data_IF_381004514923
#
_entry.id   IF_381004514923
#
_cell.length_a   1.000
_cell.length_b   1.000
_cell.length_c   1.000
_cell.angle_alpha   90.00
_cell.angle_beta   90.00
_cell.angle_gamma   90.00
#
_symmetry.space_group_name_H-M   'P 1'
#
loop_
_entity.id
_entity.type
_entity.pdbx_description
1 polymer ?
#
# COMPACT_ATOMS: atom_id res chain seq x y z
N UNK A 1 27.07 -18.35 -3.67
CA UNK A 1 25.68 -18.09 -4.51
C UNK A 1 24.61 -16.87 -4.07
N UNK A 2 24.38 -15.87 -5.03
CA UNK A 2 23.65 -14.61 -4.59
C UNK A 2 22.03 -15.49 -4.36
N UNK A 3 21.69 -14.48 -3.24
CA UNK A 3 20.11 -15.44 -2.85
C UNK A 3 19.65 -13.68 -3.52
N UNK A 4 18.72 -14.17 -4.24
CA UNK A 4 18.04 -13.07 -5.54
C UNK A 4 17.08 -12.37 -4.27
N UNK A 5 16.52 -13.21 -3.39
CA UNK A 5 15.16 -13.11 -2.45
C UNK A 5 15.62 -12.11 -1.51
N UNK A 6 17.13 -12.18 -0.85
CA UNK A 6 17.28 -11.01 -0.25
C UNK A 6 16.68 -9.72 -0.88
N UNK A 7 16.36 -9.33 0.33
CA UNK A 7 15.84 -7.65 -0.02
C UNK A 7 17.21 -6.59 0.25
N UNK A 8 17.48 -5.92 -0.54
CA UNK A 8 18.54 -4.51 -0.45
C UNK A 8 17.85 -3.57 0.64
N UNK A 9 18.54 -2.65 1.31
CA UNK A 9 18.20 -2.30 2.20
C UNK A 9 16.84 -1.34 2.46
N UNK A 10 16.64 -0.81 0.52
CA UNK A 10 15.60 -0.25 0.32
C UNK A 10 14.29 -1.22 0.04
N UNK A 11 14.18 -2.17 -0.07
CA UNK A 11 13.26 -3.39 0.01
C UNK A 11 12.41 -3.95 0.84
N UNK A 12 11.49 -4.26 0.43
CA UNK A 12 10.87 -5.07 1.79
C UNK A 12 10.02 -6.09 1.20
N UNK A 13 10.01 -7.41 1.33
CA UNK A 13 9.44 -8.43 1.48
C UNK A 13 7.67 -8.02 2.05
N UNK A 14 6.91 -9.11 1.11
CA UNK A 14 5.44 -8.32 1.39
C UNK A 14 4.93 -9.12 2.55
N UNK A 15 5.70 -10.09 2.99
CA UNK A 15 5.07 -10.57 4.79
C UNK A 15 5.61 -9.36 5.69
N UNK A 16 6.92 -8.12 4.99
CA UNK A 16 7.34 -7.55 6.16
C UNK A 16 5.72 -6.12 5.83
N UNK A 17 5.67 -5.91 5.14
CA UNK A 17 4.66 -4.76 4.70
C UNK A 17 3.28 -5.35 4.86
N UNK A 18 2.91 -6.26 4.91
CA UNK A 18 1.42 -6.76 5.56
C UNK A 18 1.03 -5.92 6.45
N UNK A 19 -0.10 -5.10 6.74
CA UNK A 19 -0.25 -4.74 8.32
C UNK A 19 0.11 -3.52 8.46
N UNK A 20 0.92 -3.06 7.93
CA UNK A 20 1.45 -1.96 8.03
C UNK A 20 0.69 -0.16 7.79
N UNK A 21 0.61 0.38 8.48
CA UNK A 21 -0.22 1.53 8.69
C UNK A 21 -0.04 2.30 7.11
N UNK A 22 -1.12 3.17 6.52
CA UNK A 22 -0.92 3.89 5.16
C UNK A 22 -1.44 4.88 5.64
N UNK A 23 -0.62 5.93 5.48
CA UNK A 23 -1.14 7.51 5.64
C UNK A 23 -0.99 8.01 4.32
N UNK A 24 -1.43 9.08 4.25
CA UNK A 24 -1.25 10.10 2.85
C UNK A 24 0.33 11.11 2.90
N UNK A 25 0.46 11.74 2.11
CA UNK A 25 1.98 12.92 2.27
C UNK A 25 0.79 14.07 3.08
N UNK A 26 -0.10 14.03 3.34
CA UNK A 26 -0.82 15.52 4.22
C UNK A 26 -0.71 14.38 5.49
N UNK A 27 -0.11 13.47 5.90
CA UNK A 27 0.31 12.67 7.55
C UNK A 27 -1.30 12.93 8.10
N UNK A 28 -2.40 12.15 6.96
CA UNK A 28 -3.84 11.78 7.15
C UNK A 28 -3.60 9.95 7.24
N UNK A 29 -4.16 9.55 8.39
CA UNK A 29 -4.22 7.37 8.21
C UNK A 29 -5.01 7.26 8.06
N UNK A 30 -4.90 6.24 6.57
CA UNK A 30 -5.99 5.98 5.90
C UNK A 30 -6.23 4.34 6.74
N UNK A 31 -5.62 4.04 7.09
CA UNK A 31 -5.59 2.48 7.82
C UNK A 31 -4.38 1.65 7.41
N UNK A 32 -4.46 -0.02 7.02
CA UNK A 32 -3.69 -0.90 6.99
C UNK A 32 -3.67 -1.16 5.64
N UNK A 33 -2.37 -1.78 5.28
CA UNK A 33 -2.21 -2.79 4.19
C UNK A 33 -2.73 -3.99 4.54
N UNK A 34 -3.83 -4.60 3.85
CA UNK A 34 -4.18 -5.74 3.78
C UNK A 34 -3.60 -6.62 2.47
N UNK A 35 -3.98 -5.89 1.70
CA UNK A 35 -3.42 -7.04 0.14
C UNK A 35 -2.89 -6.32 -1.16
N UNK A 36 -1.85 -6.77 -1.82
CA UNK A 36 -1.37 -5.85 -3.03
C UNK A 36 -2.69 -6.43 -4.39
N UNK A 37 -3.36 -6.28 -5.54
CA UNK A 37 -3.73 -5.96 -6.28
C UNK A 37 -2.41 -6.48 -7.55
N UNK A 38 -2.53 -7.43 -8.18
CA UNK A 38 -1.56 -8.01 -8.74
C UNK A 38 -1.99 -8.05 -10.49
N UNK A 39 -1.62 -7.78 -11.66
CA UNK A 39 -2.19 -8.02 -13.08
C UNK A 39 -1.34 -9.42 -13.19
N UNK A 40 -2.39 -10.58 -13.49
CA UNK A 40 -1.93 -11.99 -13.70
C UNK A 40 -0.98 -11.68 -15.09
N UNK A 41 -1.39 -10.73 -15.64
CA UNK A 41 -0.61 -11.05 -16.93
C UNK A 41 0.57 -10.51 -17.20
N UNK A 42 0.88 -9.27 -16.37
CA UNK A 42 2.08 -9.09 -16.57
C UNK A 42 3.23 -8.80 -14.85
N UNK A 43 2.35 -9.50 -14.19
CA UNK A 43 3.07 -9.83 -12.79
C UNK A 43 3.00 -8.08 -11.88
N UNK A 44 2.71 -6.93 -12.56
CA UNK A 44 2.53 -5.94 -11.69
C UNK A 44 1.57 -5.86 -11.19
N UNK A 45 2.40 -4.69 -9.56
CA UNK A 45 1.10 -4.80 -8.37
C UNK A 45 0.81 -3.21 -9.63
N UNK A 46 -1.14 -3.11 -9.34
CA UNK A 46 -1.24 -2.17 -9.48
C UNK A 46 -2.39 -1.12 -8.62
N UNK A 47 -2.67 -2.09 -7.87
CA UNK A 47 -3.17 -1.30 -6.45
C UNK A 47 -2.72 -1.96 -5.41
N UNK A 48 -2.79 -1.15 -4.24
CA UNK A 48 -3.03 -1.79 -2.97
C UNK A 48 -4.50 -1.58 -2.39
N UNK A 49 -4.56 -3.06 -1.09
CA UNK A 49 -6.13 -2.65 -0.69
C UNK A 49 -5.65 -2.25 0.65
N UNK A 50 -6.53 -1.30 1.11
CA UNK A 50 -5.90 -0.79 2.63
C UNK A 50 -7.04 -1.15 3.43
N UNK A 51 -7.17 -1.74 4.46
CA UNK A 51 -8.41 -1.86 5.23
C UNK A 51 -8.20 -0.55 6.24
N UNK A 52 -9.87 0.25 5.64
CA UNK A 52 -10.13 1.77 5.53
C UNK A 52 -10.06 1.71 7.85
N UNK A 53 -9.33 2.44 8.19
CA UNK A 53 -9.30 2.48 10.09
C UNK A 53 -10.77 3.14 10.17
N UNK A 54 -11.49 2.91 11.36
CA UNK A 54 -12.77 3.06 11.51
C UNK A 54 -12.69 4.64 12.02
N UNK A 55 -13.70 5.24 12.01
CA UNK A 55 -13.75 6.77 12.18
C UNK A 55 -13.17 7.90 10.75
N UNK A 56 -12.17 7.18 10.09
CA UNK A 56 -10.86 7.78 9.06
C UNK A 56 -12.37 8.07 7.68
N UNK A 57 -12.11 9.23 7.39
CA UNK A 57 -12.76 9.71 5.96
C UNK A 57 -12.16 10.39 5.58
N UNK A 58 -10.88 9.64 4.57
CA UNK A 58 -10.02 10.34 4.19
C UNK A 58 -10.06 10.36 2.47
N UNK A 59 -10.00 11.05 1.82
CA UNK A 59 -10.31 10.82 0.44
C UNK A 59 -9.00 10.77 -0.65
N UNK A 60 -8.84 10.00 -1.22
CA UNK A 60 -7.32 10.12 -1.84
C UNK A 60 -7.95 9.81 -3.42
N UNK A 61 -7.78 10.70 -4.32
CA UNK A 61 -7.78 11.16 -5.44
C UNK A 61 -7.45 9.53 -6.62
N UNK A 62 -8.07 9.27 -7.21
CA UNK A 62 -7.53 8.11 -7.72
C UNK A 62 -8.36 6.44 -7.28
N UNK A 63 -8.40 6.74 -6.25
CA UNK A 63 -9.08 5.42 -5.22
C UNK A 63 -10.52 5.26 -5.10
N UNK A 64 -10.39 3.85 -5.19
CA UNK A 64 -11.95 3.44 -4.73
C UNK A 64 -12.38 2.30 -4.02
N UNK A 65 -13.86 3.21 -3.01
CA UNK A 65 -13.67 2.32 -1.86
C UNK A 65 -14.42 1.06 -2.79
N UNK A 66 -14.43 -0.06 -1.31
CA UNK A 66 -15.24 -1.65 -1.50
C UNK A 66 -15.10 -1.83 -0.38
N UNK A 67 -16.78 -1.74 -0.03
CA UNK A 67 -16.66 -1.80 1.57
C UNK A 67 -15.60 -1.31 2.54
N UNK A 68 -14.91 -2.25 3.30
CA UNK A 68 -14.15 -1.68 4.35
C UNK A 68 -12.63 -1.36 3.43
N UNK A 69 -12.81 -1.61 2.58
CA UNK A 69 -11.73 -1.85 2.04
C UNK A 69 -11.46 -0.31 0.79
N UNK A 70 -10.18 0.24 1.06
CA UNK A 70 -10.25 1.30 -0.19
C UNK A 70 -8.86 0.94 -1.25
N UNK A 71 -9.10 1.11 -2.66
CA UNK A 71 -7.78 0.64 -2.99
C UNK A 71 -7.40 1.51 -3.91
N UNK A 72 -6.41 2.04 -3.86
CA UNK A 72 -5.38 2.85 -4.04
C UNK A 72 -4.39 2.53 -5.08
N UNK A 73 -4.22 2.96 -6.22
CA UNK A 73 -3.17 2.81 -7.36
C UNK A 73 -1.86 2.78 -6.84
N UNK A 74 -1.09 1.70 -7.55
CA UNK A 74 -0.05 1.75 -7.15
C UNK A 74 1.07 2.68 -7.33
N UNK A 75 0.70 3.70 -8.15
CA UNK A 75 1.43 4.34 -8.76
C UNK A 75 1.40 5.70 -7.47
N UNK A 76 0.63 5.97 -6.70
CA UNK A 76 0.55 6.36 -5.79
C UNK A 76 0.93 6.62 -4.88
N UNK A 77 2.43 5.72 -4.78
CA UNK A 77 2.96 4.86 -3.54
C UNK A 77 4.13 5.77 -3.58
N UNK A 78 4.33 6.87 -2.41
CA UNK A 78 5.57 7.23 -2.69
C UNK A 78 6.56 6.62 -1.68
N UNK A 79 6.53 6.04 -0.45
CA UNK A 79 7.39 5.60 -0.03
C UNK A 79 6.95 4.47 0.90
N UNK A 80 7.62 3.62 1.66
CA UNK A 80 7.48 2.34 2.41
C UNK A 80 8.72 2.48 3.42
N UNK A 81 8.60 2.94 4.06
CA UNK A 81 9.50 2.35 5.66
C UNK A 81 8.25 1.99 6.36
N UNK A 82 8.36 2.85 7.87
CA UNK A 82 7.98 2.29 8.65
C UNK A 82 6.36 1.92 8.57
N UNK A 83 6.03 2.81 7.31
CA UNK A 83 4.57 3.15 7.42
C UNK A 83 4.94 3.61 5.48
N UNK A 84 3.57 3.27 5.20
CA UNK A 84 3.32 3.54 3.78
C UNK A 84 2.71 4.83 3.43
N UNK A 85 3.35 5.43 3.02
CA UNK A 85 2.94 6.94 2.22
C UNK A 85 2.31 7.28 0.82
N UNK A 86 1.30 7.52 0.53
CA UNK A 86 0.58 7.41 -0.42
C UNK A 86 0.41 9.00 -0.90
N UNK A 87 0.55 9.29 -2.41
CA UNK A 87 0.10 10.67 -2.57
C UNK A 87 -1.77 10.88 -2.44
N UNK A 88 -1.92 11.66 -1.79
CA UNK A 88 -3.60 11.99 -2.09
C UNK A 88 -4.15 13.12 -2.73
#
# INVERSE_FOLDING_TARGET
MENKNIPKKEEKLWSEVKGYQVATNNARILGSLDELVINEKTGKIVDIAIKVAQGHNVHVKGAKRNGDFLLVPFAKVEKVGEFIIVTE
#
